data_IF_334989883017
#
_entry.id   IF_334989883017
#
_cell.length_a   1.000
_cell.length_b   1.000
_cell.length_c   1.000
_cell.angle_alpha   90.00
_cell.angle_beta   90.00
_cell.angle_gamma   90.00
#
_symmetry.space_group_name_H-M   'P 1'
#
loop_
_entity.id
_entity.type
_entity.pdbx_description
1 polymer ?
#
# COMPACT_ATOMS: atom_id res chain seq x y z
N UNK A 1 -8.24 13.53 -11.36
CA UNK A 1 -7.60 12.26 -11.77
C UNK A 1 -7.14 11.71 -10.28
N UNK A 2 -7.63 10.47 -10.07
CA UNK A 2 -7.52 9.33 -8.68
C UNK A 2 -6.12 9.20 -8.37
N UNK A 3 -5.51 9.54 -7.27
CA UNK A 3 -3.73 8.90 -7.21
C UNK A 3 -4.10 7.66 -5.87
N UNK A 4 -3.57 6.21 -6.15
CA UNK A 4 -3.74 5.51 -5.66
C UNK A 4 -2.58 5.26 -4.55
N UNK A 5 -2.76 5.17 -3.00
CA UNK A 5 -1.77 4.48 -2.37
C UNK A 5 -1.81 3.40 -2.61
N UNK A 6 -0.27 2.84 -2.67
CA UNK A 6 -0.10 1.14 -3.33
C UNK A 6 -0.07 0.67 -1.46
N UNK A 7 -1.00 -0.57 -1.68
CA UNK A 7 -0.62 -1.29 -0.25
C UNK A 7 0.27 -2.33 -0.57
N UNK A 8 1.11 -2.27 0.56
CA UNK A 8 2.25 -3.01 0.47
C UNK A 8 1.85 -4.44 0.15
N UNK A 9 1.35 -5.04 0.02
CA UNK A 9 0.89 -6.66 -0.60
C UNK A 9 1.15 -5.90 -2.52
N UNK A 10 0.39 -5.07 -2.82
CA UNK A 10 0.19 -4.35 -4.11
C UNK A 10 1.74 -4.71 -4.58
N UNK A 11 2.44 -3.75 -3.63
CA UNK A 11 4.02 -3.27 -3.83
C UNK A 11 4.61 -4.41 -4.35
N UNK A 12 4.53 -5.83 -3.43
CA UNK A 12 4.91 -6.97 -3.44
C UNK A 12 4.80 -7.52 -5.10
N UNK A 13 3.58 -7.58 -5.04
CA UNK A 13 2.45 -8.50 -5.98
C UNK A 13 3.23 -7.74 -7.20
N UNK A 14 3.71 -6.51 -7.63
CA UNK A 14 4.22 -5.86 -9.15
C UNK A 14 5.17 -6.61 -8.57
N UNK A 15 6.22 -6.60 -8.14
CA UNK A 15 8.21 -6.04 -8.45
C UNK A 15 8.17 -7.82 -8.11
N UNK A 16 7.51 -9.09 -7.71
CA UNK A 16 7.86 -10.11 -7.55
C UNK A 16 7.28 -10.97 -8.77
N UNK A 17 7.73 -11.87 -9.57
CA UNK A 17 6.87 -12.11 -10.71
C UNK A 17 6.17 -13.73 -10.73
N UNK A 18 7.26 -14.13 -9.47
CA UNK A 18 6.67 -15.47 -8.91
C UNK A 18 5.67 -15.47 -7.87
N UNK A 19 5.49 -14.03 -7.31
CA UNK A 19 3.55 -14.09 -6.91
C UNK A 19 2.40 -14.69 -7.30
N UNK A 20 1.75 -15.13 -6.49
CA UNK A 20 0.57 -15.49 -7.15
C UNK A 20 -0.58 -14.46 -6.93
N UNK A 21 -0.52 -13.21 -6.62
CA UNK A 21 -1.16 -12.09 -7.53
C UNK A 21 -0.54 -10.92 -8.34
N UNK A 22 0.88 -11.73 -9.10
CA UNK A 22 1.68 -10.77 -9.93
C UNK A 22 0.69 -10.29 -11.44
N UNK A 23 -0.18 -11.05 -11.79
CA UNK A 23 -0.87 -10.67 -12.87
C UNK A 23 -2.08 -10.21 -12.75
N UNK A 24 -2.50 -10.20 -11.52
CA UNK A 24 -3.76 -9.34 -11.27
C UNK A 24 -2.90 -7.84 -10.58
N UNK A 25 -2.40 -7.56 -9.84
CA UNK A 25 -1.63 -6.27 -10.35
C UNK A 25 -0.95 -5.68 -11.20
N UNK A 26 -0.11 -6.83 -11.88
CA UNK A 26 0.04 -5.90 -13.32
C UNK A 26 -1.06 -5.22 -14.63
N UNK A 27 -1.96 -6.18 -13.95
CA UNK A 27 -3.21 -5.74 -15.39
C UNK A 27 -4.02 -4.47 -14.48
N UNK A 28 -4.38 -3.98 -13.43
CA UNK A 28 -4.81 -3.44 -13.09
C UNK A 28 -3.56 -2.19 -12.99
N UNK A 29 -2.52 -2.14 -12.70
CA UNK A 29 -1.87 -0.91 -12.67
C UNK A 29 -1.49 -0.61 -14.10
N UNK A 30 -1.35 -1.37 -14.97
CA UNK A 30 -1.43 -1.00 -16.73
C UNK A 30 -2.54 -0.40 -17.09
N UNK A 31 -3.78 -0.28 -16.68
CA UNK A 31 -5.16 0.05 -17.02
C UNK A 31 -5.21 0.81 -16.17
N UNK A 32 -5.32 1.46 -15.27
CA UNK A 32 -5.50 2.14 -14.11
C UNK A 32 -4.43 2.75 -13.22
N UNK A 33 -3.78 2.14 -12.20
CA UNK A 33 -2.67 2.62 -11.48
C UNK A 33 -1.62 3.52 -11.93
N UNK A 34 -1.06 3.18 -12.96
CA UNK A 34 0.23 4.03 -13.59
C UNK A 34 0.15 5.18 -13.93
N UNK A 35 -1.16 5.90 -14.04
CA UNK A 35 -1.74 7.21 -14.20
C UNK A 35 -1.20 8.35 -12.45
N UNK A 36 -1.47 7.25 -11.55
CA UNK A 36 -1.23 8.16 -10.70
C UNK A 36 -1.26 7.63 -9.46
N UNK A 37 -0.21 6.78 -9.27
CA UNK A 37 -0.12 6.06 -7.42
C UNK A 37 0.81 6.71 -6.56
N UNK A 38 0.73 6.29 -5.47
CA UNK A 38 1.51 6.86 -4.19
C UNK A 38 2.56 5.31 -3.74
N UNK A 39 3.49 5.54 -2.67
CA UNK A 39 4.36 5.42 -1.79
C UNK A 39 3.96 6.41 -0.83
N UNK A 40 4.29 5.78 0.16
CA UNK A 40 4.66 6.58 1.66
C UNK A 40 5.51 5.88 2.65
N UNK A 41 6.14 6.58 3.64
CA UNK A 41 7.42 5.58 4.36
C UNK A 41 7.08 4.63 5.03
N UNK A 42 5.38 3.95 5.93
CA UNK A 42 5.52 2.98 5.90
C UNK A 42 5.65 1.72 4.84
N UNK A 43 4.66 2.08 3.91
CA UNK A 43 4.97 1.21 2.78
C UNK A 43 5.82 0.33 1.87
N UNK A 44 6.99 1.72 1.58
CA UNK A 44 8.31 1.39 1.61
C UNK A 44 9.44 0.86 2.49
N UNK A 45 8.94 1.02 3.77
CA UNK A 45 9.82 0.57 4.62
C UNK A 45 9.04 -1.49 4.63
N UNK A 46 8.02 -1.67 4.58
CA UNK A 46 7.69 -2.67 4.89
C UNK A 46 7.45 -3.42 3.60
N UNK A 47 7.82 -2.79 2.16
CA UNK A 47 8.40 -3.52 1.02
C UNK A 47 9.92 -4.18 1.26
N UNK A 48 10.54 -3.56 1.79
CA UNK A 48 12.05 -3.45 2.20
C UNK A 48 12.01 -5.08 3.14
N UNK A 49 11.39 -4.82 3.89
CA UNK A 49 11.50 -5.50 5.28
C UNK A 49 10.88 -7.02 4.89
N UNK A 50 9.76 -6.71 3.99
CA UNK A 50 9.11 -8.02 4.08
C UNK A 50 9.95 -9.36 2.90
N UNK A 51 10.05 -8.32 1.76
CA UNK A 51 10.73 -9.39 0.27
C UNK A 51 12.39 -9.54 0.72
N UNK A 52 12.54 -8.39 1.67
CA UNK A 52 14.30 -8.57 1.87
C UNK A 52 14.25 -9.89 3.30
N UNK A 53 13.55 -10.18 3.75
CA UNK A 53 13.74 -11.29 4.62
C UNK A 53 14.01 -12.50 4.01
N UNK A 54 15.18 -13.32 5.18
CA UNK A 54 15.04 -14.68 4.52
C UNK A 54 14.19 -15.67 4.49
N UNK A 55 13.03 -15.09 4.86
CA UNK A 55 12.15 -16.17 5.05
C UNK A 55 11.17 -16.11 3.62
N UNK A 56 11.24 -14.67 3.04
CA UNK A 56 10.34 -14.53 1.79
C UNK A 56 10.73 -15.72 0.76
N UNK A 57 9.83 -16.53 0.50
CA UNK A 57 9.89 -17.45 -1.00
C UNK A 57 10.60 -17.06 -2.08
N UNK A 58 10.54 -15.97 -1.99
CA UNK A 58 11.03 -15.39 -3.58
C UNK A 58 12.06 -14.40 -3.46
N UNK A 59 12.71 -14.35 -2.19
CA UNK A 59 13.60 -13.21 -1.39
C UNK A 59 14.75 -13.36 -2.82
N UNK A 60 15.02 -12.00 -3.29
CA UNK A 60 15.98 -12.10 -4.41
C UNK A 60 17.76 -11.72 -3.41
N UNK A 61 17.72 -11.47 -2.32
CA UNK A 61 18.47 -11.23 -1.06
C UNK A 61 18.24 -10.46 0.54
N UNK A 62 18.75 -9.87 0.83
CA UNK A 62 18.69 -8.82 1.81
C UNK A 62 18.08 -7.65 1.52
N UNK A 63 17.50 -6.85 2.29
CA UNK A 63 16.95 -5.17 2.00
C UNK A 63 17.87 -4.78 0.35
N UNK A 64 18.89 -4.40 0.66
CA UNK A 64 19.71 -3.70 -0.53
C UNK A 64 19.41 -4.45 -2.06
N UNK A 65 19.39 -5.46 -1.90
CA UNK A 65 19.02 -6.41 -3.17
C UNK A 65 17.50 -6.15 -3.58
N UNK A 66 16.27 -5.74 -2.66
CA UNK A 66 15.18 -5.24 -3.10
C UNK A 66 15.11 -3.63 -3.44
N UNK A 67 16.22 -3.00 -2.82
CA UNK A 67 15.85 -1.51 -2.77
C UNK A 67 16.27 -0.87 -4.11
N UNK A 68 16.62 -1.95 -5.32
CA UNK A 68 16.88 -1.04 -7.02
C UNK A 68 15.25 -1.36 -7.30
N UNK A 69 14.78 -2.47 -6.83
CA UNK A 69 13.24 -2.51 -7.42
C UNK A 69 12.13 -1.49 -7.24
N UNK A 70 12.40 -0.97 -5.85
CA UNK A 70 11.50 0.42 -5.40
C UNK A 70 11.95 1.43 -5.96
N UNK A 71 13.42 1.87 -6.17
CA UNK A 71 13.96 3.45 -6.93
C UNK A 71 13.35 3.23 -8.13
N UNK A 72 13.36 1.95 -8.84
CA UNK A 72 12.58 1.93 -10.36
C UNK A 72 11.35 2.22 -10.27
N UNK A 73 10.27 1.72 -9.30
CA UNK A 73 8.81 1.97 -9.25
C UNK A 73 8.52 3.65 -9.13
N UNK A 74 9.62 4.03 -8.11
CA UNK A 74 9.48 5.67 -7.78
C UNK A 74 9.88 6.46 -8.81
N UNK A 75 11.11 6.14 -10.10
CA UNK A 75 11.01 6.26 -11.13
C UNK A 75 10.00 6.91 -12.22
N UNK A 76 8.94 5.90 -12.18
CA UNK A 76 7.86 5.86 -13.06
C UNK A 76 6.81 6.90 -13.27
N UNK A 77 6.31 8.22 -14.08
CA UNK A 77 6.31 9.48 -14.20
C UNK A 77 4.81 9.16 -13.12
N UNK A 78 4.16 8.35 -13.20
CA UNK A 78 2.90 8.56 -12.30
C UNK A 78 2.74 8.21 -11.03
N UNK A 79 4.81 8.14 -9.78
CA UNK A 79 4.90 8.19 -8.68
C UNK A 79 4.33 9.57 -7.78
N UNK A 80 3.85 9.56 -6.86
CA UNK A 80 3.79 10.40 -5.99
C UNK A 80 4.65 9.75 -4.65
N UNK A 81 5.21 10.28 -3.56
CA UNK A 81 5.54 10.16 -2.36
C UNK A 81 4.63 10.72 -1.42
N UNK A 82 3.88 9.99 -0.64
CA UNK A 82 3.36 10.32 0.52
C UNK A 82 3.86 10.54 1.69
N UNK A 83 4.42 11.60 2.43
CA UNK A 83 4.51 11.82 3.85
C UNK A 83 3.38 10.90 4.77
N UNK A 84 3.94 10.87 5.63
CA UNK A 84 2.89 9.82 6.77
C UNK A 84 2.63 11.27 7.56
N UNK A 85 1.13 12.01 7.28
CA UNK A 85 1.30 12.87 7.56
C UNK A 85 0.07 13.16 8.81
N UNK A 86 -0.36 12.26 9.05
CA UNK A 86 -1.45 11.69 10.03
C UNK A 86 -1.00 11.14 11.39
N UNK A 87 -2.09 11.16 12.88
CA UNK A 87 -1.68 10.58 14.05
C UNK A 87 -3.37 9.17 13.95
N UNK A 88 -2.37 7.99 13.89
CA UNK A 88 -3.24 7.17 14.06
C UNK A 88 -4.15 7.02 15.43
N UNK A 89 -3.83 7.72 16.49
CA UNK A 89 -4.38 8.54 17.39
C UNK A 89 -5.29 9.62 17.47
N UNK A 90 -5.56 10.07 15.95
CA UNK A 90 -6.42 11.42 15.96
C UNK A 90 -8.18 11.08 15.26
N UNK A 91 -8.79 11.22 15.87
CA UNK A 91 -10.17 10.67 15.85
C UNK A 91 -10.66 11.32 14.60
N UNK A 92 -10.23 12.54 14.12
CA UNK A 92 -10.70 12.83 12.92
C UNK A 92 -10.23 12.03 11.67
N UNK A 93 -9.30 10.95 11.53
CA UNK A 93 -8.48 9.91 10.65
C UNK A 93 -9.09 8.59 11.26
N UNK A 94 -9.38 8.02 12.34
CA UNK A 94 -9.75 7.22 12.73
C UNK A 94 -10.34 6.77 13.83
N UNK A 95 -10.98 6.37 14.18
CA UNK A 95 -12.00 5.36 15.47
C UNK A 95 -11.35 4.45 16.18
N UNK A 96 -10.48 4.68 17.18
CA UNK A 96 -9.09 3.44 17.46
C UNK A 96 -10.59 2.49 18.47
N UNK A 97 -11.73 2.60 19.07
CA UNK A 97 -12.37 1.75 19.48
C UNK A 97 -12.70 0.72 18.49
N UNK A 98 -12.56 0.82 17.02
CA UNK A 98 -12.88 -0.16 15.84
C UNK A 98 -11.95 -0.65 15.85
N UNK A 99 -10.39 -0.51 16.01
CA UNK A 99 -9.18 -1.70 16.13
C UNK A 99 -9.24 -2.21 16.74
N UNK A 100 -10.20 -3.68 16.17
CA UNK A 100 -10.36 -4.48 17.17
C UNK A 100 -9.32 -5.48 17.18
N UNK A 101 -8.54 -5.55 16.24
CA UNK A 101 -7.15 -6.89 16.22
C UNK A 101 -6.30 -6.04 16.04
N UNK A 102 -4.92 -6.49 15.84
CA UNK A 102 -3.29 -5.69 15.45
C UNK A 102 -3.51 -5.78 14.00
N UNK A 103 -4.22 -7.18 13.52
CA UNK A 103 -3.89 -7.20 12.28
C UNK A 103 -4.40 -5.80 11.52
N UNK A 104 -5.86 -5.18 11.91
CA UNK A 104 -6.73 -3.96 11.35
C UNK A 104 -5.71 -2.67 11.36
N UNK A 105 -4.75 -2.50 12.26
CA UNK A 105 -4.04 -0.97 12.72
C UNK A 105 -3.43 -0.70 11.45
N UNK A 106 -2.35 -1.21 10.76
CA UNK A 106 -1.74 -0.64 9.23
C UNK A 106 -2.76 -0.76 8.20
N UNK A 107 -3.29 -1.30 8.33
CA UNK A 107 -4.75 -1.54 6.89
C UNK A 107 -5.32 0.02 7.14
N UNK A 108 -5.71 0.08 8.50
CA UNK A 108 -6.93 1.49 8.81
C UNK A 108 -5.99 2.85 8.72
N UNK A 109 -4.48 2.50 8.59
CA UNK A 109 -4.10 3.96 9.01
C UNK A 109 -3.40 4.06 7.46
N UNK A 110 -3.52 3.22 6.81
CA UNK A 110 -3.11 3.22 5.59
C UNK A 110 -3.83 4.04 4.67
N UNK A 111 -5.55 3.35 4.64
CA UNK A 111 -6.61 3.62 4.36
C UNK A 111 -7.25 5.31 4.87
N UNK A 112 -6.64 5.97 6.22
CA UNK A 112 -7.05 6.81 6.21
C UNK A 112 -5.93 8.01 6.03
N UNK A 113 -4.60 7.12 5.32
CA UNK A 113 -3.66 8.36 4.99
C UNK A 113 -4.01 8.71 3.79
N UNK A 114 -4.52 7.76 2.55
CA UNK A 114 -5.11 8.07 1.61
C UNK A 114 -5.98 8.70 1.50
N UNK A 115 -6.89 9.02 2.30
CA UNK A 115 -7.91 9.66 2.37
C UNK A 115 -7.56 10.72 2.84
N UNK A 116 -6.38 11.13 3.73
CA UNK A 116 -6.05 12.67 3.82
C UNK A 116 -5.33 13.11 3.02
N UNK A 117 -4.92 12.44 1.51
CA UNK A 117 -4.50 12.86 0.70
C UNK A 117 -4.99 13.01 -0.70
N UNK A 118 -6.44 13.01 -0.39
CA UNK A 118 -7.80 12.89 -1.37
C UNK A 118 -7.53 12.14 -2.53
N UNK A 119 -6.56 10.49 -2.36
CA UNK A 119 -6.73 9.35 -2.52
C UNK A 119 -7.51 8.51 -2.42
N UNK A 120 -7.10 7.42 -2.66
CA UNK A 120 -7.72 5.88 -2.49
C UNK A 120 -6.37 5.17 -2.04
N UNK A 121 -6.58 3.78 -0.98
CA UNK A 121 -5.83 2.65 -1.01
C UNK A 121 -6.46 1.61 -2.05
N UNK A 122 -5.55 1.33 -2.77
CA UNK A 122 -5.22 0.23 -3.58
C UNK A 122 -4.92 -0.85 -2.84
N UNK A 123 -5.50 -2.01 -2.78
CA UNK A 123 -5.57 -3.44 -2.12
C UNK A 123 -6.13 -4.66 -2.90
N UNK A 124 -5.23 -5.80 -2.39
CA UNK A 124 -5.77 -7.14 -3.03
C UNK A 124 -6.54 -7.84 -2.14
N UNK A 125 -6.37 -7.27 -0.78
CA UNK A 125 -6.87 -7.20 0.36
C UNK A 125 -8.88 -7.35 0.22
N UNK A 126 -9.41 -8.56 0.10
CA UNK A 126 -10.79 -8.67 -0.35
C UNK A 126 -11.17 -8.75 1.39
N UNK A 127 -10.96 -8.75 2.47
CA UNK A 127 -10.93 -8.58 3.45
C UNK A 127 -10.71 -7.16 4.98
N UNK A 128 -10.07 -6.55 3.88
CA UNK A 128 -9.82 -5.07 4.28
C UNK A 128 -11.06 -4.25 5.14
N UNK A 129 -11.04 -3.84 6.38
CA UNK A 129 -12.08 -3.65 6.84
C UNK A 129 -11.81 -1.82 7.28
N UNK A 130 -12.71 -1.35 6.82
CA UNK A 130 -13.12 0.13 6.61
C UNK A 130 -13.81 0.45 7.39
N UNK A 131 -14.02 0.01 8.39
CA UNK A 131 -15.19 0.74 9.24
C UNK A 131 -14.64 1.81 10.40
N UNK A 132 -13.56 1.89 10.54
CA UNK A 132 -12.28 2.35 11.38
C UNK A 132 -12.23 3.83 10.87
N UNK A 133 -12.21 3.72 9.93
CA UNK A 133 -12.05 4.88 8.99
C UNK A 133 -13.05 5.92 8.63
N UNK A 134 -13.58 7.24 8.73
CA UNK A 134 -14.75 8.00 8.50
C UNK A 134 -14.59 7.75 6.93
N UNK A 135 -15.72 7.79 6.20
CA UNK A 135 -15.54 7.52 4.30
C UNK A 135 -14.52 6.35 4.09
N UNK A 136 -14.05 5.84 4.71
CA UNK A 136 -13.45 4.60 4.50
C UNK A 136 -13.43 3.98 3.20
N UNK A 137 -15.19 3.26 2.90
CA UNK A 137 -15.47 2.63 2.01
C UNK A 137 -15.15 3.17 0.72
N UNK A 138 -15.49 4.76 0.67
CA UNK A 138 -15.11 5.18 -0.25
C UNK A 138 -13.97 5.44 -0.63
N UNK A 139 -13.16 5.80 -0.34
CA UNK A 139 -11.18 5.49 0.37
C UNK A 139 -11.14 4.25 -0.13
N UNK A 140 -11.44 3.02 -0.63
CA UNK A 140 -10.69 2.32 -1.00
C UNK A 140 -11.04 1.98 -2.35
N UNK A 141 -9.62 1.01 -3.23
CA UNK A 141 -9.67 0.92 -4.33
C UNK A 141 -9.32 -0.45 -4.29
N UNK A 142 -10.88 -1.56 -4.22
CA UNK A 142 -10.13 -3.36 -4.68
C UNK A 142 -10.04 -3.34 -5.69
N UNK A 143 -8.80 -4.20 -5.72
CA UNK A 143 -8.35 -4.73 -7.12
C UNK A 143 -8.36 -6.58 -7.18
#
# INVERSE_FOLDING_TARGET
MTTFLLDVNVLIALIDPAHMQHDLAHDWFSRVGHRGFATCPLTENGLLRIVGHPKYPNSPGPPSAVAPSLAAIKALPGHHFWPDKISIADARHVDAALLSSHSRVTDSYLLALARAHGGRLASMDRRLAVDAVPGGAAALEPI
#
